data_IF_843125928790
#
_entry.id   IF_843125928790
#
_cell.length_a   1.000
_cell.length_b   1.000
_cell.length_c   1.000
_cell.angle_alpha   90.00
_cell.angle_beta   90.00
_cell.angle_gamma   90.00
#
_symmetry.space_group_name_H-M   'P 1'
#
loop_
_entity.id
_entity.type
_entity.pdbx_description
1 polymer ?
#
# COMPACT_ATOMS: atom_id res chain seq x y z
N UNK A 1 10.40 -1.08 -1.04
CA UNK A 1 9.78 -2.09 -0.27
C UNK A 1 11.28 -3.02 -0.11
N UNK A 2 12.08 -3.74 -0.97
CA UNK A 2 13.16 -4.33 -0.57
C UNK A 2 14.20 -3.66 0.32
N UNK A 3 14.36 -1.98 0.13
CA UNK A 3 15.48 -1.66 0.92
C UNK A 3 14.56 -1.47 2.44
N UNK A 4 13.39 -1.38 2.23
CA UNK A 4 12.87 -0.90 3.80
C UNK A 4 12.87 -2.39 4.48
N UNK A 5 12.77 -3.62 3.92
CA UNK A 5 13.04 -4.71 4.46
C UNK A 5 13.98 -4.87 4.67
N UNK A 6 15.24 -4.88 4.17
CA UNK A 6 16.66 -4.61 4.32
C UNK A 6 16.95 -3.67 5.37
N UNK A 7 16.20 -2.30 5.71
CA UNK A 7 16.46 -1.39 6.79
C UNK A 7 15.67 -2.19 8.28
N UNK A 8 15.15 -2.72 8.29
CA UNK A 8 14.21 -3.14 9.27
C UNK A 8 14.72 -4.16 9.80
N UNK A 9 16.20 -4.64 9.28
CA UNK A 9 17.07 -6.07 9.58
C UNK A 9 17.79 -5.19 10.80
N UNK A 10 18.28 -4.31 10.14
CA UNK A 10 19.46 -3.54 10.56
C UNK A 10 19.29 -1.96 11.92
N UNK A 11 18.04 -1.97 12.07
CA UNK A 11 17.98 -0.92 12.73
C UNK A 11 16.44 -1.09 13.25
N UNK A 12 16.34 -0.88 14.62
CA UNK A 12 15.04 -1.67 15.53
C UNK A 12 14.43 -0.82 15.86
N UNK A 13 13.86 0.22 15.42
CA UNK A 13 12.68 1.56 15.09
C UNK A 13 12.66 1.73 13.87
N UNK A 14 11.68 1.84 13.69
CA UNK A 14 10.80 2.93 12.32
C UNK A 14 9.92 4.03 12.98
N UNK A 15 9.97 5.42 12.41
CA UNK A 15 9.08 6.08 12.64
C UNK A 15 8.12 6.13 11.30
N UNK A 16 7.50 5.72 11.71
CA UNK A 16 6.27 6.08 10.55
C UNK A 16 5.71 7.14 10.57
N UNK A 17 5.13 7.78 9.65
CA UNK A 17 4.14 9.33 9.77
C UNK A 17 3.75 9.85 8.12
N UNK A 18 2.35 10.40 8.78
CA UNK A 18 1.75 10.45 7.16
C UNK A 18 1.29 12.18 7.77
N UNK A 19 1.54 13.00 6.41
CA UNK A 19 1.17 14.33 7.29
C UNK A 19 -1.03 14.49 6.59
N UNK A 20 -1.61 15.37 7.62
CA UNK A 20 -2.79 15.97 7.83
C UNK A 20 -3.35 16.78 6.40
N UNK A 21 -4.09 16.07 5.28
CA UNK A 21 -4.55 16.71 4.86
C UNK A 21 -3.08 17.51 3.78
N UNK A 22 -2.09 17.04 2.77
CA UNK A 22 -1.05 17.44 2.34
C UNK A 22 -1.51 18.22 1.11
N UNK A 23 -2.23 17.74 0.34
CA UNK A 23 -3.16 18.65 -1.03
C UNK A 23 -4.19 19.41 -0.54
N UNK A 24 -4.15 19.68 0.47
CA UNK A 24 -4.95 20.79 0.86
C UNK A 24 -4.63 21.93 1.78
N UNK A 25 -3.31 21.77 2.18
CA UNK A 25 -3.00 22.25 3.26
C UNK A 25 -1.25 22.78 2.73
N UNK A 26 -1.21 22.86 1.09
CA UNK A 26 0.42 23.17 0.92
C UNK A 26 0.19 24.68 0.70
N UNK A 27 1.38 25.74 1.53
CA UNK A 27 1.25 27.09 1.27
C UNK A 27 1.89 27.32 0.02
N UNK A 28 0.84 28.55 -0.87
CA UNK A 28 1.23 28.47 -2.07
C UNK A 28 2.58 29.18 -2.02
N UNK A 29 2.82 30.25 -1.60
CA UNK A 29 4.29 31.33 -1.21
C UNK A 29 5.27 30.50 -1.29
N UNK A 30 5.54 29.42 -0.38
CA UNK A 30 6.46 28.29 -0.19
C UNK A 30 6.57 27.53 -1.60
N UNK A 31 5.35 27.12 -2.04
CA UNK A 31 5.24 26.33 -3.24
C UNK A 31 5.73 26.93 -4.45
N UNK A 32 5.31 28.13 -4.73
CA UNK A 32 5.72 29.02 -6.15
C UNK A 32 7.15 29.07 -5.59
N UNK A 33 7.37 29.40 -4.18
CA UNK A 33 9.18 29.65 -4.25
C UNK A 33 9.81 28.52 -4.89
N UNK A 34 9.26 26.83 -4.99
CA UNK A 34 9.99 25.72 -5.25
C UNK A 34 9.96 25.75 -6.59
N UNK A 35 8.78 26.17 -6.92
CA UNK A 35 8.59 26.32 -8.32
C UNK A 35 9.15 26.92 -9.24
N UNK A 36 9.79 28.29 -9.14
CA UNK A 36 10.12 29.54 -9.62
C UNK A 36 11.76 28.79 -9.49
N UNK A 37 12.01 27.94 -8.67
CA UNK A 37 13.66 27.58 -9.05
C UNK A 37 13.93 26.38 -10.05
N UNK A 38 12.80 25.44 -10.00
CA UNK A 38 12.87 25.00 -10.91
C UNK A 38 12.36 25.14 -12.72
N UNK A 39 11.55 25.98 -12.78
CA UNK A 39 10.64 26.25 -14.17
C UNK A 39 10.87 27.78 -14.21
N UNK A 40 12.08 27.81 -15.02
CA UNK A 40 12.62 28.93 -16.20
C UNK A 40 11.75 29.90 -16.66
N UNK A 41 10.73 29.09 -17.26
CA UNK A 41 9.48 29.88 -18.31
C UNK A 41 8.68 29.96 -17.66
N UNK A 42 8.79 31.71 -17.94
CA UNK A 42 7.59 32.36 -17.41
C UNK A 42 6.09 32.01 -17.26
N UNK A 43 5.59 32.00 -18.60
CA UNK A 43 4.41 31.35 -18.95
C UNK A 43 4.20 30.21 -18.31
N UNK A 44 4.90 29.09 -17.99
CA UNK A 44 4.68 27.59 -17.06
C UNK A 44 4.47 28.05 -15.70
N UNK A 45 5.32 29.03 -15.38
CA UNK A 45 5.03 29.67 -14.10
C UNK A 45 3.82 30.49 -13.57
N UNK A 46 3.15 31.08 -14.37
CA UNK A 46 2.23 32.02 -14.74
C UNK A 46 0.73 30.94 -14.85
N UNK A 47 0.54 29.99 -15.51
CA UNK A 47 -0.24 28.67 -15.53
C UNK A 47 0.07 27.63 -13.80
N UNK A 48 0.79 27.83 -13.53
CA UNK A 48 0.77 26.76 -12.56
C UNK A 48 0.39 27.59 -11.35
N UNK A 49 0.91 29.06 -11.49
CA UNK A 49 0.06 30.27 -10.23
C UNK A 49 -1.52 29.92 -10.29
N UNK A 50 -1.65 30.38 -11.32
CA UNK A 50 -3.27 30.40 -12.06
C UNK A 50 -4.11 28.93 -11.62
N UNK A 51 -3.84 27.85 -11.68
CA UNK A 51 -4.41 26.67 -11.28
C UNK A 51 -3.69 26.32 -9.60
N UNK A 52 -3.59 27.23 -8.88
CA UNK A 52 -3.28 26.98 -7.53
C UNK A 52 -4.22 27.95 -6.87
N UNK A 53 -4.50 29.25 -7.68
CA UNK A 53 -5.53 30.23 -6.74
C UNK A 53 -6.46 30.01 -7.65
N UNK A 54 -7.12 29.18 -8.39
CA UNK A 54 -7.83 29.00 -9.35
C UNK A 54 -9.59 28.63 -8.36
N UNK A 55 -10.43 29.24 -8.24
CA UNK A 55 -12.15 29.36 -7.89
C UNK A 55 -12.44 27.98 -7.71
N UNK A 56 -12.41 27.24 -6.28
CA UNK A 56 -13.17 26.14 -6.09
C UNK A 56 -14.50 26.19 -6.20
N UNK A 57 -15.26 25.16 -6.78
CA UNK A 57 -17.18 25.11 -6.31
C UNK A 57 -17.15 23.96 -5.52
N UNK A 58 -17.66 24.73 -4.19
CA UNK A 58 -18.05 23.58 -3.26
C UNK A 58 -19.30 23.77 -2.95
N UNK A 59 -20.17 22.63 -2.87
CA UNK A 59 -21.74 23.09 -2.85
C UNK A 59 -22.48 24.20 -3.61
N UNK A 60 -22.16 24.59 -4.62
CA UNK A 60 -22.79 25.26 -5.47
C UNK A 60 -21.91 27.09 -5.07
N UNK A 61 -21.23 27.15 -4.16
CA UNK A 61 -20.23 28.71 -3.44
C UNK A 61 -19.02 28.32 -4.23
N UNK A 62 -18.62 29.73 -4.75
CA UNK A 62 -17.27 29.99 -4.99
C UNK A 62 -16.55 29.90 -4.09
N UNK A 63 -14.94 29.17 -3.93
CA UNK A 63 -14.23 29.25 -3.08
C UNK A 63 -12.75 29.76 -3.54
N UNK A 64 -12.80 31.34 -2.76
CA UNK A 64 -11.25 31.25 -3.04
C UNK A 64 -10.01 30.18 -2.28
N UNK A 65 -9.42 29.92 -3.26
CA UNK A 65 -8.24 29.13 -2.64
C UNK A 65 -6.71 29.97 -1.97
N UNK A 66 -6.48 29.80 -1.21
CA UNK A 66 -5.10 30.43 -0.64
C UNK A 66 -4.27 29.83 -0.19
N UNK A 67 -4.25 28.00 -0.07
CA UNK A 67 -3.42 26.58 0.46
C UNK A 67 -4.05 26.10 -0.54
N UNK A 68 -3.10 25.01 -0.74
CA UNK A 68 -3.31 23.90 -1.12
C UNK A 68 -3.24 23.39 -2.76
N UNK A 69 -3.50 22.68 -3.32
CA UNK A 69 -3.70 21.87 -4.50
C UNK A 69 -5.07 21.32 -4.79
N UNK A 70 -5.51 21.61 -6.50
CA UNK A 70 -6.93 20.88 -6.46
C UNK A 70 -6.97 19.37 -6.49
N UNK A 71 -7.55 18.46 -5.95
CA UNK A 71 -7.89 17.26 -5.90
C UNK A 71 -7.85 16.89 -7.01
N UNK A 72 -7.37 15.97 -7.40
CA UNK A 72 -7.85 15.19 -9.29
C UNK A 72 -7.20 15.64 -10.12
N UNK A 73 -6.44 17.20 -10.08
CA UNK A 73 -5.53 18.04 -10.90
C UNK A 73 -3.92 16.97 -11.02
N UNK A 74 -3.85 16.66 -12.57
CA UNK A 74 -2.87 15.78 -13.11
C UNK A 74 -1.44 16.67 -12.41
N UNK A 75 -1.06 17.81 -12.28
CA UNK A 75 -0.39 18.14 -11.67
C UNK A 75 -0.41 18.60 -10.36
N UNK A 76 -0.89 18.22 -9.21
CA UNK A 76 -1.24 17.93 -7.87
C UNK A 76 -0.12 17.42 -7.15
N UNK A 77 -0.02 15.82 -7.86
CA UNK A 77 1.09 15.11 -7.05
C UNK A 77 2.44 15.75 -7.64
N UNK A 78 3.04 16.22 -8.32
CA UNK A 78 3.76 17.10 -9.16
C UNK A 78 4.50 17.65 -7.96
N UNK A 79 4.04 18.43 -7.95
CA UNK A 79 3.46 20.21 -6.97
C UNK A 79 3.79 19.47 -5.43
N UNK A 80 3.02 18.84 -5.25
CA UNK A 80 3.37 18.15 -4.00
C UNK A 80 4.33 17.41 -3.51
N UNK A 81 4.80 16.72 -4.43
CA UNK A 81 6.70 16.00 -4.47
C UNK A 81 7.37 17.11 -4.25
N UNK A 82 7.47 18.14 -5.27
CA UNK A 82 8.62 19.28 -5.39
C UNK A 82 8.05 20.55 -3.61
N UNK A 83 7.08 19.58 -2.83
CA UNK A 83 7.10 20.90 -1.99
C UNK A 83 7.79 20.20 -0.66
N UNK A 84 7.20 18.51 -0.87
CA UNK A 84 7.92 17.32 0.16
C UNK A 84 9.49 17.38 0.06
N UNK A 85 10.02 17.68 -1.03
CA UNK A 85 11.86 17.27 -1.95
C UNK A 85 12.29 18.55 -0.72
N UNK A 86 11.47 19.87 -0.55
CA UNK A 86 12.44 20.72 0.17
C UNK A 86 12.10 20.73 1.65
N UNK A 87 10.50 20.53 2.09
CA UNK A 87 10.20 20.10 3.49
C UNK A 87 10.82 19.22 3.90
N UNK A 88 10.90 17.80 3.37
CA UNK A 88 11.54 16.52 4.06
C UNK A 88 12.49 16.02 3.27
N UNK A 89 12.46 15.91 2.15
CA UNK A 89 14.35 15.28 1.75
C UNK A 89 15.42 15.57 1.73
N UNK A 90 15.39 17.36 1.51
CA UNK A 90 16.39 17.86 1.63
C UNK A 90 16.83 17.82 3.10
N UNK A 91 15.37 18.61 3.70
CA UNK A 91 15.92 18.32 5.29
C UNK A 91 16.76 17.25 5.65
N UNK A 92 15.85 15.97 5.75
CA UNK A 92 16.53 15.29 6.20
C UNK A 92 17.88 14.76 5.57
N UNK A 93 18.42 14.49 4.39
CA UNK A 93 19.70 14.55 3.65
C UNK A 93 20.63 15.57 4.67
N UNK A 94 20.39 16.62 5.12
CA UNK A 94 21.21 17.79 5.49
C UNK A 94 21.31 17.77 7.35
N UNK A 95 19.97 17.75 7.81
CA UNK A 95 20.11 17.60 8.88
C UNK A 95 20.17 15.67 9.80
N UNK A 96 20.00 15.02 9.34
CA UNK A 96 19.77 13.62 10.15
C UNK A 96 20.55 12.91 8.66
N UNK A 97 21.78 13.15 7.91
CA UNK A 97 22.02 12.11 7.06
C UNK A 97 22.32 10.68 7.26
N UNK A 98 22.79 10.36 8.57
CA UNK A 98 22.93 9.07 9.04
C UNK A 98 21.36 8.18 9.13
N UNK A 99 20.68 8.46 9.32
CA UNK A 99 19.11 8.22 9.36
C UNK A 99 18.64 8.11 8.22
N UNK A 100 18.52 6.96 7.63
CA UNK A 100 17.98 6.20 5.94
C UNK A 100 15.88 6.52 6.26
N UNK A 101 15.71 6.81 5.09
CA UNK A 101 14.22 7.16 5.07
C UNK A 101 13.77 6.63 3.58
N UNK A 102 12.64 6.62 3.82
CA UNK A 102 12.05 6.37 2.41
C UNK A 102 10.29 7.15 2.58
N UNK A 103 10.42 7.62 1.53
CA UNK A 103 8.43 8.41 1.04
C UNK A 103 8.25 8.27 -0.14
N UNK A 104 6.76 8.16 0.17
CA UNK A 104 5.67 8.10 -1.16
C UNK A 104 4.47 8.84 -0.90
N UNK A 105 4.67 9.65 -1.66
CA UNK A 105 3.66 11.22 -1.53
C UNK A 105 4.14 11.60 0.13
N UNK A 106 3.10 11.36 0.80
CA UNK A 106 2.57 12.02 1.98
C UNK A 106 3.06 10.75 3.33
N UNK A 107 3.01 9.28 2.36
CA UNK A 107 3.38 8.41 3.63
C UNK A 107 5.32 8.48 3.40
N UNK A 108 5.54 8.03 4.84
CA UNK A 108 7.12 8.34 5.40
C UNK A 108 7.33 7.56 6.27
N UNK A 109 8.39 6.63 6.31
CA UNK A 109 9.43 6.02 7.46
C UNK A 109 10.70 6.71 7.32
N UNK A 110 11.39 6.81 8.45
CA UNK A 110 12.63 6.50 8.66
C UNK A 110 13.20 5.78 9.74
N UNK A 111 14.15 4.99 9.28
CA UNK A 111 14.64 4.07 10.28
C UNK A 111 16.07 4.36 11.45
N UNK A 112 15.49 4.44 12.73
CA UNK A 112 16.24 4.79 13.91
C UNK A 112 16.78 4.18 14.83
N UNK A 113 17.75 3.90 15.14
CA UNK A 113 18.74 2.51 15.84
C UNK A 113 17.66 2.21 17.48
N UNK A 114 17.33 3.47 18.11
CA UNK A 114 17.60 3.87 19.84
C UNK A 114 15.43 4.37 19.08
N UNK A 115 15.13 3.81 20.44
CA UNK A 115 13.79 4.46 20.42
C UNK A 115 13.98 6.03 21.16
N UNK A 116 14.97 6.48 21.53
CA UNK A 116 15.07 7.88 21.88
C UNK A 116 15.56 9.11 20.22
N UNK A 117 16.57 8.55 19.51
CA UNK A 117 16.54 8.61 18.15
C UNK A 117 14.97 8.93 17.90
N UNK A 118 14.23 7.72 17.79
CA UNK A 118 12.85 8.06 16.77
C UNK A 118 12.23 9.11 17.59
N UNK A 119 12.09 9.35 18.79
CA UNK A 119 11.43 10.15 19.72
C UNK A 119 11.99 11.90 19.26
N UNK A 120 13.31 11.76 19.34
CA UNK A 120 13.77 12.88 18.93
C UNK A 120 13.90 13.72 17.61
N UNK A 121 14.03 12.57 16.69
CA UNK A 121 12.93 12.89 15.23
C UNK A 121 11.67 13.35 14.81
N UNK A 122 11.28 12.34 15.48
CA UNK A 122 9.88 12.94 15.62
C UNK A 122 9.76 14.30 15.92
N UNK A 123 10.12 14.71 17.23
CA UNK A 123 9.76 15.94 17.49
C UNK A 123 10.24 17.19 16.77
N UNK A 124 11.46 16.65 16.12
CA UNK A 124 12.56 18.10 14.99
C UNK A 124 11.54 17.83 13.72
N UNK A 125 10.83 16.40 13.23
CA UNK A 125 10.21 16.03 12.16
C UNK A 125 8.45 17.19 12.68
N UNK A 126 7.97 17.17 13.39
CA UNK A 126 6.95 17.76 13.89
C UNK A 126 7.16 19.25 13.55
N UNK A 127 8.04 20.14 14.71
CA UNK A 127 8.63 21.16 14.25
C UNK A 127 9.14 22.05 12.39
N UNK A 128 9.60 20.92 12.32
CA UNK A 128 10.00 21.46 10.73
C UNK A 128 8.84 21.27 9.91
N UNK A 129 7.63 20.51 10.12
CA UNK A 129 6.81 20.08 8.91
C UNK A 129 5.80 21.44 9.40
N UNK A 130 5.87 22.23 10.64
CA UNK A 130 5.37 23.15 11.01
C UNK A 130 5.46 24.41 10.23
N UNK A 131 6.75 24.34 10.33
CA UNK A 131 7.60 25.45 9.90
C UNK A 131 6.95 25.52 8.71
N UNK A 132 6.93 24.53 7.74
CA UNK A 132 6.39 24.58 6.47
C UNK A 132 4.97 24.79 6.45
N UNK A 133 4.31 25.06 7.03
CA UNK A 133 2.71 24.97 7.03
C UNK A 133 1.98 23.58 7.25
N UNK A 134 2.63 22.65 7.24
CA UNK A 134 1.99 21.04 7.60
C UNK A 134 2.10 20.70 8.90
N UNK A 135 1.08 19.81 9.29
CA UNK A 135 0.82 19.40 10.31
C UNK A 135 0.87 17.12 10.09
N UNK A 136 1.79 16.99 10.96
CA UNK A 136 2.14 15.40 11.53
C UNK A 136 0.53 15.19 11.20
N UNK A 137 0.21 13.76 11.11
CA UNK A 137 -1.01 13.10 11.72
C UNK A 137 -0.84 12.54 13.23
N UNK A 138 -1.65 12.80 13.84
CA UNK A 138 -1.30 12.38 15.17
C UNK A 138 -1.47 10.80 15.44
N UNK A 139 -2.73 10.82 15.06
CA UNK A 139 -3.17 9.35 14.81
C UNK A 139 -2.30 8.07 14.13
N UNK A 140 -1.70 8.32 13.21
CA UNK A 140 -0.98 7.46 12.19
C UNK A 140 0.33 7.82 12.34
N UNK A 141 1.01 8.48 12.82
CA UNK A 141 2.42 8.70 13.45
C UNK A 141 2.35 8.14 14.51
N UNK A 142 3.72 7.06 14.22
CA UNK A 142 3.84 5.91 15.10
C UNK A 142 5.53 5.56 15.30
N UNK A 143 6.14 5.52 16.55
CA UNK A 143 7.23 4.49 16.66
C UNK A 143 6.55 3.16 16.69
N UNK A 144 7.78 2.87 15.63
CA UNK A 144 7.45 0.76 15.66
C UNK A 144 8.59 0.15 16.04
N UNK A 145 8.57 -1.35 17.04
CA UNK A 145 9.96 -1.63 17.01
C UNK A 145 10.20 -3.02 16.39
N UNK A 146 10.80 -2.79 15.42
CA UNK A 146 11.10 -4.23 14.23
C UNK A 146 11.30 -5.34 15.38
N UNK A 147 10.09 -6.00 16.12
CA UNK A 147 10.74 -7.27 16.89
C UNK A 147 11.26 -8.61 15.99
N UNK A 148 12.22 -9.05 15.98
CA UNK A 148 12.38 -10.37 15.83
C UNK A 148 13.17 -11.02 16.71
N UNK A 149 13.64 -12.16 16.01
CA UNK A 149 14.61 -13.18 16.69
C UNK A 149 15.43 -12.97 17.93
N UNK A 150 16.44 -11.56 17.61
CA UNK A 150 17.30 -11.34 18.00
C UNK A 150 16.38 -10.13 19.29
N UNK A 151 16.08 -9.40 18.91
CA UNK A 151 14.97 -8.27 18.92
C UNK A 151 14.03 -8.40 20.07
N UNK A 152 13.73 -9.00 21.35
CA UNK A 152 12.90 -9.29 22.15
C UNK A 152 12.20 -8.35 23.03
N UNK A 153 12.52 -6.96 23.20
CA UNK A 153 11.54 -6.48 23.76
C UNK A 153 9.90 -6.07 23.77
N UNK A 154 9.32 -6.04 24.65
CA UNK A 154 7.90 -5.57 24.53
C UNK A 154 7.97 -4.54 24.43
N UNK A 155 7.10 -3.94 23.28
CA UNK A 155 6.48 -2.90 23.03
C UNK A 155 5.63 -2.62 22.41
N UNK A 156 4.37 -1.71 22.29
CA UNK A 156 2.81 -1.46 22.17
C UNK A 156 2.93 -2.06 20.46
N UNK A 157 3.94 -1.06 20.05
CA UNK A 157 3.49 -0.73 18.19
C UNK A 157 4.73 -1.64 17.82
N UNK A 158 4.34 -2.68 17.39
CA UNK A 158 5.57 -3.52 16.49
C UNK A 158 5.01 -4.04 15.26
N UNK A 159 3.93 -3.20 14.32
CA UNK A 159 3.98 -3.44 13.29
C UNK A 159 3.51 -2.08 12.57
N UNK A 160 4.03 -1.68 11.13
CA UNK A 160 3.17 -0.90 10.09
C UNK A 160 3.43 -0.74 9.02
N UNK A 161 2.21 -0.19 7.97
CA UNK A 161 1.50 -0.59 7.19
C UNK A 161 2.60 0.80 6.19
N UNK A 162 2.98 0.40 5.16
CA UNK A 162 3.37 1.02 3.60
C UNK A 162 3.26 0.58 2.71
N UNK A 163 2.70 1.33 1.75
CA UNK A 163 2.57 1.16 0.22
C UNK A 163 1.86 -0.66 0.06
N UNK A 164 0.25 -0.77 0.81
CA UNK A 164 -0.12 -1.75 1.23
C UNK A 164 -0.11 -2.84 1.51
N UNK A 165 1.68 -3.10 2.04
CA UNK A 165 2.16 -4.39 2.44
C UNK A 165 2.43 -4.00 4.74
N UNK A 166 1.75 -5.15 5.19
CA UNK A 166 2.16 -5.00 6.75
C UNK A 166 3.35 -5.31 6.99
N UNK A 167 3.95 -4.46 7.86
CA UNK A 167 5.57 -5.20 8.32
C UNK A 167 4.92 -5.72 9.03
N UNK A 168 5.43 -6.76 10.36
CA UNK A 168 5.26 -7.32 11.77
C UNK A 168 6.33 -8.79 11.73
N UNK A 169 6.75 -8.76 12.67
CA UNK A 169 7.35 -10.39 13.26
C UNK A 169 6.24 -11.71 12.83
N UNK A 170 7.01 -12.35 11.83
CA UNK A 170 6.57 -13.37 11.31
C UNK A 170 7.53 -14.55 11.38
N UNK A 171 6.89 -15.66 11.46
CA UNK A 171 7.43 -17.16 11.37
C UNK A 171 7.64 -17.19 9.84
N UNK A 172 9.20 -17.32 9.49
CA UNK A 172 9.75 -17.80 8.49
C UNK A 172 11.01 -18.57 8.20
N UNK A 173 11.56 -19.24 7.26
CA UNK A 173 11.78 -20.13 7.19
C UNK A 173 13.81 -19.88 7.21
N UNK A 174 14.38 -20.08 8.12
CA UNK A 174 15.95 -19.45 8.19
C UNK A 174 16.67 -20.04 7.63
N UNK A 175 17.48 -19.08 6.64
CA UNK A 175 18.32 -19.39 5.19
C UNK A 175 19.12 -20.27 5.92
N UNK A 176 20.03 -20.35 7.06
CA UNK A 176 21.18 -20.78 7.35
C UNK A 176 20.28 -22.30 8.32
N UNK A 177 19.17 -22.32 9.50
CA UNK A 177 18.55 -22.88 10.02
C UNK A 177 17.54 -23.65 9.34
N UNK A 178 17.40 -24.84 9.05
CA UNK A 178 15.92 -25.38 8.41
C UNK A 178 15.25 -25.42 9.00
N UNK A 179 15.03 -24.59 10.40
CA UNK A 179 13.96 -24.28 11.30
C UNK A 179 13.74 -23.16 11.15
N UNK A 180 12.01 -23.11 11.69
CA UNK A 180 11.52 -21.80 11.65
C UNK A 180 11.58 -20.74 12.68
N UNK A 181 11.84 -19.76 12.17
CA UNK A 181 12.80 -18.34 13.14
C UNK A 181 11.75 -17.57 13.18
N UNK A 182 11.69 -16.50 13.91
CA UNK A 182 11.02 -15.15 13.62
C UNK A 182 11.84 -13.59 13.14
N UNK A 183 11.29 -13.16 12.16
CA UNK A 183 11.78 -11.95 10.99
C UNK A 183 10.90 -11.28 11.10
N UNK A 184 11.40 -9.92 10.69
CA UNK A 184 10.61 -8.69 10.41
C UNK A 184 10.15 -8.79 9.13
N UNK A 185 8.81 -9.06 8.86
CA UNK A 185 9.12 -9.36 7.23
C UNK A 185 7.65 -8.67 6.50
N UNK A 186 7.33 -8.01 5.19
CA UNK A 186 6.11 -7.54 4.40
C UNK A 186 5.24 -8.92 4.06
N UNK A 187 3.84 -8.52 4.46
CA UNK A 187 3.57 -9.53 3.49
C UNK A 187 1.96 -8.25 3.24
N UNK A 188 1.41 -8.65 2.56
CA UNK A 188 -0.17 -8.07 2.32
C UNK A 188 -0.82 -7.50 3.08
N UNK A 189 -1.19 -6.37 3.48
CA UNK A 189 -1.65 -5.48 4.34
C UNK A 189 -3.28 -6.05 4.57
N UNK A 190 -4.13 -6.34 5.89
CA UNK A 190 -5.52 -6.68 5.90
C UNK A 190 -6.75 -5.88 4.99
N UNK A 191 -6.17 -4.21 5.27
CA UNK A 191 -6.85 -3.28 3.97
C UNK A 191 -6.67 -3.92 2.44
N UNK A 192 -5.67 -4.08 1.97
CA UNK A 192 -5.45 -4.25 0.47
C UNK A 192 -6.03 -5.80 0.66
N UNK A 193 -6.16 -7.00 1.34
CA UNK A 193 -6.79 -8.30 1.08
C UNK A 193 -8.38 -7.79 1.30
N UNK A 194 -8.94 -6.82 2.05
CA UNK A 194 -10.36 -6.47 1.92
C UNK A 194 -11.04 -5.80 0.75
N UNK A 195 -10.04 -4.89 -0.20
CA UNK A 195 -9.91 -3.97 -1.01
C UNK A 195 -10.22 -5.37 -1.96
N UNK A 196 -8.90 -6.05 -2.39
CA UNK A 196 -9.22 -7.42 -3.51
C UNK A 196 -10.54 -8.17 -3.12
N UNK A 197 -10.85 -8.52 -2.00
CA UNK A 197 -12.24 -9.14 -1.86
C UNK A 197 -13.22 -8.71 -2.37
N UNK A 198 -13.31 -7.16 -1.89
CA UNK A 198 -14.47 -6.41 -2.77
C UNK A 198 -14.19 -6.09 -3.99
N UNK A 199 -13.14 -6.10 -5.05
CA UNK A 199 -13.00 -5.98 -6.37
C UNK A 199 -13.56 -7.12 -6.80
N UNK A 200 -13.35 -8.59 -6.50
CA UNK A 200 -13.79 -9.95 -6.66
C UNK A 200 -15.41 -9.74 -6.29
N UNK A 201 -15.62 -9.55 -4.98
CA UNK A 201 -17.21 -9.33 -4.89
C UNK A 201 -18.13 -8.43 -6.11
N UNK A 202 -17.29 -7.37 -6.48
CA UNK A 202 -18.19 -6.29 -7.68
C UNK A 202 -18.24 -6.63 -8.60
N UNK A 203 -17.38 -8.03 -9.57
CA UNK A 203 -17.51 -8.59 -10.86
C UNK A 203 -18.92 -9.45 -10.34
N UNK A 204 -19.63 -9.73 -9.35
CA UNK A 204 -20.16 -10.89 -9.24
C UNK A 204 -20.59 -12.22 -9.91
N UNK A 205 -19.09 -12.73 -9.58
CA UNK A 205 -18.86 -14.07 -10.33
C UNK A 205 -20.42 -14.87 -10.64
N UNK A 206 -20.63 -15.57 -9.37
CA UNK A 206 -22.22 -16.57 -9.32
C UNK A 206 -23.39 -15.88 -10.01
N UNK A 207 -23.46 -15.01 -10.70
CA UNK A 207 -24.57 -14.24 -11.27
C UNK A 207 -24.75 -14.43 -12.81
N UNK A 208 -22.90 -14.89 -13.54
CA UNK A 208 -22.22 -14.34 -14.90
C UNK A 208 -22.92 -16.01 -15.35
N UNK A 209 -23.94 -16.63 -15.18
CA UNK A 209 -24.24 -18.12 -15.52
C UNK A 209 -24.05 -18.23 -17.37
N UNK A 210 -24.59 -17.40 -17.86
CA UNK A 210 -24.56 -17.69 -19.32
C UNK A 210 -23.25 -17.75 -19.83
N UNK A 211 -21.84 -17.64 -19.71
CA UNK A 211 -20.53 -17.33 -19.44
C UNK A 211 -20.29 -18.73 -19.40
N UNK A 212 -18.85 -18.75 -19.27
CA UNK A 212 -17.80 -19.60 -19.69
C UNK A 212 -16.69 -19.35 -18.35
N UNK A 213 -15.83 -20.67 -17.70
CA UNK A 213 -14.39 -20.35 -17.21
C UNK A 213 -13.87 -19.65 -17.66
N UNK A 214 -14.07 -19.85 -18.73
CA UNK A 214 -12.31 -19.28 -19.94
C UNK A 214 -12.98 -17.43 -19.87
N UNK A 215 -14.06 -17.08 -20.09
CA UNK A 215 -14.86 -15.66 -19.71
C UNK A 215 -14.50 -15.15 -18.49
N UNK A 216 -14.61 -15.87 -17.55
CA UNK A 216 -14.69 -15.38 -16.17
C UNK A 216 -13.14 -15.33 -16.03
N UNK A 217 -11.79 -16.57 -16.39
CA UNK A 217 -10.46 -16.04 -16.32
C UNK A 217 -9.71 -14.93 -17.00
N UNK A 218 -10.62 -14.95 -18.10
CA UNK A 218 -10.27 -13.54 -18.84
C UNK A 218 -10.32 -12.26 -17.91
N UNK A 219 -11.74 -12.06 -17.16
CA UNK A 219 -12.07 -11.19 -16.58
C UNK A 219 -10.75 -10.80 -15.13
N UNK A 220 -10.94 -11.99 -14.43
CA UNK A 220 -10.34 -12.04 -13.17
C UNK A 220 -8.86 -11.98 -12.95
N UNK A 221 -7.79 -12.96 -14.21
CA UNK A 221 -6.64 -12.99 -14.21
C UNK A 221 -5.48 -11.90 -14.13
N UNK A 222 -6.37 -11.14 -14.89
CA UNK A 222 -5.10 -9.37 -15.08
C UNK A 222 -5.17 -9.00 -13.26
N UNK A 223 -6.15 -8.71 -12.74
CA UNK A 223 -6.26 -8.34 -11.62
C UNK A 223 -5.49 -9.56 -10.40
N UNK A 224 -5.44 -10.86 -10.80
CA UNK A 224 -4.71 -11.99 -9.67
C UNK A 224 -3.03 -11.60 -10.10
N UNK A 225 -2.70 -11.69 -12.18
CA UNK A 225 -1.11 -11.09 -11.98
C UNK A 225 -0.55 -10.42 -11.57
N UNK A 226 -1.46 -8.90 -11.38
CA UNK A 226 -0.97 -7.57 -10.79
C UNK A 226 -0.69 -7.85 -9.31
N UNK A 227 -1.95 -8.48 -8.49
CA UNK A 227 -1.59 -8.58 -7.22
C UNK A 227 -0.65 -9.84 -6.97
N UNK A 228 -0.45 -10.66 -7.50
CA UNK A 228 0.46 -11.64 -6.95
C UNK A 228 1.81 -11.43 -7.24
N UNK A 229 2.37 -10.34 -8.35
CA UNK A 229 3.39 -10.03 -9.07
C UNK A 229 3.95 -9.10 -7.85
N UNK A 230 2.93 -8.06 -7.37
CA UNK A 230 3.03 -6.68 -6.21
C UNK A 230 3.58 -7.41 -5.01
N UNK A 231 2.35 -8.46 -4.60
CA UNK A 231 1.95 -8.84 -2.90
C UNK A 231 3.19 -10.26 -2.83
N UNK A 232 2.80 -11.34 -3.95
CA UNK A 232 3.50 -12.67 -3.88
C UNK A 232 5.01 -12.48 -3.68
N UNK A 233 5.64 -11.46 -3.74
CA UNK A 233 7.35 -11.37 -3.67
C UNK A 233 7.66 -11.44 -2.39
N UNK A 234 7.37 -11.19 -1.39
CA UNK A 234 7.92 -11.36 0.33
C UNK A 234 7.37 -12.33 0.86
N UNK A 235 5.52 -12.75 0.46
CA UNK A 235 5.27 -13.67 1.41
C UNK A 235 4.05 -14.22 0.47
N UNK A 236 4.40 -15.04 -0.35
CA UNK A 236 2.99 -15.79 -1.61
C UNK A 236 1.80 -16.00 -1.03
N UNK A 237 2.20 -16.91 0.36
CA UNK A 237 1.37 -17.84 1.56
C UNK A 237 0.14 -16.80 1.78
N UNK A 238 0.63 -15.52 2.14
CA UNK A 238 -0.38 -14.45 2.55
C UNK A 238 -1.79 -14.19 1.89
N UNK A 239 -1.84 -14.35 0.31
CA UNK A 239 -2.44 -14.37 -0.99
C UNK A 239 -3.47 -15.37 -1.02
N UNK A 240 -3.41 -16.29 -0.15
CA UNK A 240 -4.28 -17.70 -0.20
C UNK A 240 -5.66 -17.36 0.39
N UNK A 241 -5.43 -16.39 1.56
CA UNK A 241 -7.16 -16.16 1.44
C UNK A 241 -7.91 -15.54 0.41
N UNK A 242 -6.77 -14.71 -0.67
CA UNK A 242 -7.39 -14.51 -2.14
C UNK A 242 -8.14 -15.41 -2.67
N UNK A 243 -6.91 -16.19 -3.12
CA UNK A 243 -7.51 -17.85 -4.22
C UNK A 243 -8.60 -18.31 -3.21
N UNK A 244 -8.05 -18.91 -1.99
CA UNK A 244 -9.66 -19.57 -1.55
C UNK A 244 -11.14 -18.23 -1.63
N UNK A 245 -11.04 -17.48 -1.51
CA UNK A 245 -11.99 -16.47 -1.33
C UNK A 245 -12.65 -16.56 -2.80
N UNK A 246 -11.55 -16.38 -4.17
CA UNK A 246 -12.35 -16.57 -5.07
C UNK A 246 -12.68 -17.92 -6.10
N UNK A 247 -11.91 -19.04 -5.40
CA UNK A 247 -12.50 -20.16 -5.50
C UNK A 247 -13.87 -20.55 -5.27
N UNK A 248 -14.23 -20.05 -3.85
CA UNK A 248 -15.67 -20.33 -2.97
C UNK A 248 -16.39 -19.19 -4.34
N UNK A 249 -16.06 -18.68 -5.36
CA UNK A 249 -17.31 -17.72 -6.12
C UNK A 249 -17.55 -18.58 -7.22
N UNK A 250 -16.14 -19.25 -7.70
CA UNK A 250 -16.14 -20.24 -8.41
C UNK A 250 -17.47 -21.14 -8.83
N UNK A 251 -16.89 -21.99 -7.32
CA UNK A 251 -18.02 -22.61 -6.96
C UNK A 251 -19.27 -22.89 -6.29
N UNK A 252 -19.95 -21.33 -6.07
CA UNK A 252 -20.65 -20.76 -5.84
C UNK A 252 -21.53 -20.56 -7.92
N UNK A 253 -20.77 -20.26 -8.68
CA UNK A 253 -21.18 -19.82 -9.97
C UNK A 253 -21.51 -21.38 -10.41
N UNK A 254 -20.49 -22.47 -10.54
CA UNK A 254 -20.76 -23.80 -10.85
C UNK A 254 -22.44 -24.32 -10.58
N UNK A 255 -22.33 -23.98 -9.04
CA UNK A 255 -23.72 -24.63 -8.26
C UNK A 255 -25.01 -23.59 -8.75
N UNK A 256 -24.34 -22.75 -9.52
CA UNK A 256 -25.75 -21.87 -9.84
C UNK A 256 -25.95 -22.24 -11.24
N UNK A 257 -25.14 -22.53 -12.52
CA UNK A 257 -25.01 -22.67 -13.38
C UNK A 257 -25.48 -24.15 -14.34
N UNK A 258 -25.27 -25.06 -13.59
CA UNK A 258 -25.66 -26.22 -13.19
C UNK A 258 -26.79 -26.96 -12.44
N UNK A 259 -27.93 -27.48 -13.06
CA UNK A 259 -28.75 -28.25 -12.27
C UNK A 259 -28.61 -29.30 -11.66
N UNK A 260 -27.67 -30.11 -11.51
CA UNK A 260 -27.00 -31.18 -11.08
C UNK A 260 -26.01 -30.88 -10.03
N UNK A 261 -25.23 -29.50 -9.83
CA UNK A 261 -24.59 -29.09 -8.60
C UNK A 261 -25.42 -28.77 -8.06
N UNK A 262 -26.46 -27.81 -7.81
CA UNK A 262 -27.60 -26.94 -7.06
C UNK A 262 -27.18 -26.77 -5.94
N UNK A 263 -27.52 -28.02 -5.44
CA UNK A 263 -27.57 -28.89 -3.75
C UNK A 263 -26.63 -29.32 -3.19
N UNK A 264 -25.44 -29.78 -4.10
CA UNK A 264 -23.98 -30.18 -4.20
C UNK A 264 -22.56 -29.81 -3.86
N UNK A 265 -22.80 -28.74 -3.22
CA UNK A 265 -21.60 -28.23 -2.68
C UNK A 265 -19.81 -28.97 -2.89
N UNK A 266 -20.04 -30.26 -2.62
CA UNK A 266 -18.95 -30.85 -2.48
C UNK A 266 -18.75 -31.59 -3.70
N UNK A 267 -19.62 -32.07 -4.73
CA UNK A 267 -19.08 -32.35 -5.97
C UNK A 267 -18.78 -31.15 -7.03
N UNK A 268 -19.44 -29.98 -6.95
CA UNK A 268 -18.78 -28.98 -7.59
C UNK A 268 -17.37 -28.44 -6.93
N UNK A 269 -16.89 -28.51 -5.89
CA UNK A 269 -15.72 -28.45 -5.60
C UNK A 269 -15.28 -29.66 -6.35
N UNK A 270 -15.29 -30.69 -5.71
CA UNK A 270 -14.43 -31.90 -6.98
C UNK A 270 -14.22 -31.58 -8.20
N UNK A 271 -15.56 -31.10 -9.05
CA UNK A 271 -15.32 -30.58 -10.81
C UNK A 271 -14.31 -29.82 -10.58
N UNK A 272 -14.63 -28.23 -9.77
CA UNK A 272 -13.53 -27.44 -9.80
C UNK A 272 -12.02 -27.87 -9.49
N UNK A 273 -11.69 -28.80 -8.82
CA UNK A 273 -10.47 -29.57 -8.16
C UNK A 273 -9.80 -29.93 -9.85
N UNK A 274 -11.06 -30.67 -10.49
CA UNK A 274 -10.40 -31.48 -11.75
C UNK A 274 -10.24 -30.75 -13.13
N UNK A 275 -11.22 -29.74 -12.99
CA UNK A 275 -10.74 -29.15 -14.30
C UNK A 275 -9.70 -28.07 -13.54
N UNK A 276 -8.88 -27.78 -12.62
CA UNK A 276 -8.01 -26.81 -12.43
C UNK A 276 -6.57 -27.89 -12.16
N UNK A 277 -6.69 -29.74 -11.76
CA UNK A 277 -5.99 -30.68 -12.55
C UNK A 277 -5.80 -30.64 -14.18
N UNK A 278 -6.80 -30.55 -14.78
CA UNK A 278 -6.75 -30.78 -16.39
C UNK A 278 -6.30 -29.53 -17.17
N UNK A 279 -6.31 -28.31 -16.75
CA UNK A 279 -6.21 -27.01 -17.24
C UNK A 279 -5.36 -25.96 -15.92
N UNK A 280 -4.25 -26.33 -15.58
CA UNK A 280 -3.93 -25.59 -14.33
C UNK A 280 -3.27 -24.38 -14.40
N UNK A 281 -3.50 -23.55 -16.15
CA UNK A 281 -3.14 -22.31 -16.86
C UNK A 281 -5.01 -21.26 -16.85
N UNK A 282 -5.51 -21.96 -16.84
CA UNK A 282 -6.96 -21.35 -17.12
C UNK A 282 -7.29 -20.06 -16.38
N UNK A 283 -6.79 -20.07 -14.73
CA UNK A 283 -6.72 -19.40 -13.57
C UNK A 283 -4.87 -19.19 -12.95
N UNK A 284 -4.66 -17.92 -13.07
CA UNK A 284 -3.42 -17.36 -12.68
C UNK A 284 -3.16 -18.30 -11.53
N UNK A 285 -4.19 -18.22 -10.64
CA UNK A 285 -3.69 -18.19 -9.17
C UNK A 285 -3.60 -20.20 -8.96
N UNK A 286 -4.17 -21.03 -9.92
CA UNK A 286 -4.08 -22.14 -9.70
C UNK A 286 -2.50 -22.97 -10.06
N UNK A 287 -1.95 -22.75 -10.86
CA UNK A 287 -0.87 -22.32 -11.31
C UNK A 287 0.04 -21.84 -10.46
N UNK A 288 0.11 -20.56 -9.68
CA UNK A 288 0.76 -19.95 -8.60
C UNK A 288 1.04 -20.60 -7.44
N UNK A 289 -0.33 -20.71 -7.02
CA UNK A 289 -0.10 -21.62 -5.92
C UNK A 289 -0.16 -22.90 -5.42
N UNK A 290 -0.86 -23.85 -6.56
CA UNK A 290 -1.14 -25.05 -6.10
C UNK A 290 -2.29 -25.60 -6.39
N UNK A 291 -3.06 -26.71 -6.67
CA UNK A 291 -3.97 -27.17 -6.19
C UNK A 291 -4.25 -27.85 -4.54
N UNK A 292 -3.13 -27.97 -3.32
CA UNK A 292 -2.62 -28.24 -2.31
C UNK A 292 -3.86 -27.31 -1.42
N UNK A 293 -4.04 -26.33 -1.70
CA UNK A 293 -5.03 -25.36 -0.48
C UNK A 293 -5.98 -25.85 -0.10
N UNK A 294 -6.78 -26.39 1.10
CA UNK A 294 -7.84 -26.72 1.30
C UNK A 294 -8.60 -25.19 1.53
N UNK A 295 -10.56 -25.50 0.61
CA UNK A 295 -10.80 -24.81 0.63
C UNK A 295 -11.89 -24.29 1.58
#
# INVERSE_FOLDING_TARGET
>A
MGVTRERCWRYDWVLEFDIVGLFDNLPHDLLLKAVRRHVECAWARLYIERWLTALMIRDGVEIKRDKGTPQGGVVSPLLANLFLHYAFDLWMRRAHPELPWCRYADDGLVHCRTEAEARALMAALSHRLAACGLEMHPAKTRIVYCRDRRRRGIYPDVKFTFLGYEFRPRQVTGLRSKGLTCGYTPAVSPAALKSMRATIKALRIPRQTPGTLAELAEQVNPLLRGWIGYYGRYSRSSLYPIAGYLNGKLRLWLTRKYKRYRFHKTRAHELLVRIARRQPDLFVHWRAFGLGWSW
#
